data_IF_956354315253
#
_entry.id   IF_956354315253
#
_cell.length_a   1.000
_cell.length_b   1.000
_cell.length_c   1.000
_cell.angle_alpha   90.00
_cell.angle_beta   90.00
_cell.angle_gamma   90.00
#
_symmetry.space_group_name_H-M   'P 1'
#
loop_
_entity.id
_entity.type
_entity.pdbx_description
1 polymer ?
#
# COMPACT_ATOMS: atom_id res chain seq x y z
N UNK A 1 -7.15 -9.85 -18.23
CA UNK A 1 -8.11 -7.99 -17.32
C UNK A 1 -6.19 -7.55 -17.65
N UNK A 2 -6.00 -6.87 -18.21
CA UNK A 2 -4.92 -6.23 -18.46
C UNK A 2 -4.19 -5.72 -16.38
N UNK A 3 -3.29 -5.41 -16.68
CA UNK A 3 -2.33 -5.46 -15.19
C UNK A 3 -2.30 -3.90 -15.37
N UNK A 4 -1.96 -3.10 -16.54
CA UNK A 4 -2.06 -1.67 -16.59
C UNK A 4 -2.92 -0.88 -16.04
N UNK A 5 -4.52 -1.66 -16.33
CA UNK A 5 -6.15 -0.79 -15.45
C UNK A 5 -5.83 -1.27 -14.26
N UNK A 6 -5.32 -2.19 -13.55
CA UNK A 6 -5.45 -2.20 -12.51
C UNK A 6 -4.67 -1.30 -11.25
N UNK A 7 -3.38 -1.19 -12.07
CA UNK A 7 -2.21 -0.07 -11.55
C UNK A 7 -3.14 1.40 -11.85
N UNK A 8 -3.46 1.64 -12.55
CA UNK A 8 -4.32 2.80 -12.70
C UNK A 8 -5.05 2.85 -11.87
N UNK A 9 -6.17 1.92 -11.58
CA UNK A 9 -7.23 1.80 -10.28
C UNK A 9 -6.94 1.90 -9.17
N UNK A 10 -5.40 1.41 -8.44
CA UNK A 10 -5.10 1.49 -7.80
C UNK A 10 -4.66 2.82 -7.42
N UNK A 11 -4.46 3.66 -8.33
CA UNK A 11 -3.79 5.01 -7.79
C UNK A 11 -5.34 5.91 -7.81
N UNK A 12 -6.30 5.21 -8.66
CA UNK A 12 -7.23 6.26 -8.47
C UNK A 12 -8.02 6.20 -7.34
N UNK A 13 -8.56 5.08 -6.86
CA UNK A 13 -9.35 4.50 -5.57
C UNK A 13 -8.06 4.97 -4.31
N UNK A 14 -7.42 4.61 -4.70
CA UNK A 14 -6.08 5.00 -3.11
C UNK A 14 -6.05 5.88 -3.01
N UNK A 15 -6.13 6.68 -4.07
CA UNK A 15 -5.69 8.59 -3.64
C UNK A 15 -6.63 9.04 -3.03
N UNK A 16 -8.00 8.70 -3.33
CA UNK A 16 -9.48 8.99 -2.99
C UNK A 16 -9.74 8.67 -1.91
N UNK A 17 -9.45 7.35 -1.54
CA UNK A 17 -9.77 6.77 -0.09
C UNK A 17 -8.90 7.03 0.83
N UNK A 18 -6.82 7.34 0.52
CA UNK A 18 -6.09 8.18 1.33
C UNK A 18 -6.38 9.31 1.88
N UNK A 19 -7.28 10.21 0.72
CA UNK A 19 -7.45 11.21 1.29
C UNK A 19 -8.59 11.38 1.60
N UNK A 20 -9.51 10.87 1.98
CA UNK A 20 -10.90 10.64 2.89
C UNK A 20 -10.38 10.38 3.78
N UNK A 21 -9.97 9.35 3.99
CA UNK A 21 -9.78 8.13 5.50
C UNK A 21 -8.04 7.98 5.71
N UNK A 22 -7.76 7.74 4.57
CA UNK A 22 -6.22 6.88 5.06
C UNK A 22 -5.44 8.19 6.01
N UNK A 23 -5.55 9.57 5.43
CA UNK A 23 -4.45 10.35 5.84
C UNK A 23 -4.57 10.53 7.26
N UNK A 24 -6.11 11.16 7.49
CA UNK A 24 -6.86 10.87 8.85
C UNK A 24 -5.77 9.96 10.31
N UNK A 25 -6.03 8.57 9.27
CA UNK A 25 -5.78 7.51 9.99
C UNK A 25 -4.03 7.63 10.34
N UNK A 26 -3.23 7.65 9.15
CA UNK A 26 -2.08 7.44 9.29
C UNK A 26 -1.46 8.73 10.19
N UNK A 27 -1.46 10.20 10.55
CA UNK A 27 -1.28 11.73 10.22
C UNK A 27 -1.98 12.15 11.10
N UNK A 28 -3.27 11.66 11.46
CA UNK A 28 -3.93 12.68 12.49
C UNK A 28 -3.94 12.10 14.10
N UNK A 29 -4.59 13.36 14.42
CA UNK A 29 -5.29 12.80 15.95
C UNK A 29 -3.47 12.66 16.87
N UNK A 30 -4.31 12.83 18.34
CA UNK A 30 -3.58 12.33 19.43
C UNK A 30 -2.30 11.31 19.00
N UNK A 31 -1.20 10.67 20.25
CA UNK A 31 -0.19 9.90 19.89
C UNK A 31 -0.15 9.46 21.22
N UNK A 32 -1.37 9.25 22.21
CA UNK A 32 -1.22 8.54 23.69
C UNK A 32 -2.70 7.72 23.31
N UNK A 33 -2.27 6.24 24.27
CA UNK A 33 -3.03 5.42 24.20
C UNK A 33 -3.48 4.49 22.85
N UNK A 34 -4.53 4.93 22.24
CA UNK A 34 -4.73 4.04 21.25
C UNK A 34 -4.35 5.03 20.23
N UNK A 35 -4.61 6.21 20.08
CA UNK A 35 -4.22 7.13 19.12
C UNK A 35 -2.78 6.82 18.53
N UNK A 36 -1.63 6.03 19.47
CA UNK A 36 -0.30 5.22 18.89
C UNK A 36 -0.55 3.96 17.95
N UNK A 37 -1.51 3.61 17.82
CA UNK A 37 -1.72 2.58 16.59
C UNK A 37 -2.76 2.80 15.74
N UNK A 38 -3.86 4.07 15.68
CA UNK A 38 -4.27 4.33 14.95
C UNK A 38 -4.84 5.75 14.91
N UNK A 39 -4.91 6.66 13.89
CA UNK A 39 -5.06 8.05 14.21
C UNK A 39 -6.83 8.39 13.52
N UNK A 40 -7.38 9.25 14.13
CA UNK A 40 -8.52 9.45 13.48
C UNK A 40 -9.18 10.96 13.64
N UNK A 41 -8.02 12.06 13.40
CA UNK A 41 -8.99 13.01 12.95
C UNK A 41 -8.36 13.34 11.69
N UNK A 42 -8.49 14.80 11.25
CA UNK A 42 -8.35 14.92 10.05
C UNK A 42 -8.54 14.65 9.01
N UNK A 43 -10.21 13.75 8.50
CA UNK A 43 -10.71 13.21 7.79
C UNK A 43 -10.89 14.28 6.71
N UNK A 44 -10.48 13.81 5.21
CA UNK A 44 -10.86 15.15 4.17
C UNK A 44 -10.03 15.74 4.16
N UNK A 45 -8.38 15.58 4.84
CA UNK A 45 -8.01 16.70 5.07
C UNK A 45 -7.64 18.08 5.89
N UNK A 46 -9.30 18.23 6.63
CA UNK A 46 -9.74 18.69 6.97
C UNK A 46 -8.97 19.48 8.26
N UNK A 47 -9.30 20.40 9.01
CA UNK A 47 -8.79 20.93 9.99
C UNK A 47 -6.97 20.95 10.37
N UNK A 48 -6.19 21.01 11.85
CA UNK A 48 -5.06 21.62 12.36
C UNK A 48 -4.22 20.19 12.92
N UNK A 49 -5.12 19.50 13.17
CA UNK A 49 -4.64 18.52 13.75
C UNK A 49 -3.98 17.19 12.94
N UNK A 50 -3.05 17.67 12.13
CA UNK A 50 -2.77 16.61 11.00
C UNK A 50 -1.26 16.96 11.05
N UNK A 51 -0.18 15.85 11.26
CA UNK A 51 1.10 16.31 10.85
C UNK A 51 1.25 16.32 9.25
N UNK A 52 2.58 17.05 9.47
CA UNK A 52 3.45 16.98 8.02
C UNK A 52 4.74 16.93 8.85
N UNK A 53 5.39 16.74 7.14
CA UNK A 53 7.17 16.69 7.85
C UNK A 53 7.66 17.82 7.40
N UNK A 54 8.39 18.35 8.34
CA UNK A 54 8.96 19.86 8.55
C UNK A 54 8.44 20.83 8.34
N UNK A 55 8.25 21.62 7.22
CA UNK A 55 7.81 23.33 6.92
C UNK A 55 6.65 23.10 5.45
N UNK A 56 6.65 21.25 5.27
CA UNK A 56 5.93 21.43 3.99
C UNK A 56 4.73 21.78 4.01
N UNK A 57 3.83 21.99 3.22
CA UNK A 57 2.59 22.46 3.06
C UNK A 57 1.88 21.24 3.12
N UNK A 58 0.18 20.59 3.80
CA UNK A 58 -0.30 19.50 4.07
C UNK A 58 -0.59 18.80 2.60
N UNK A 59 -0.77 19.63 1.78
CA UNK A 59 -0.95 18.84 0.54
C UNK A 59 -0.23 18.46 -0.44
N UNK A 60 1.32 18.85 -0.08
CA UNK A 60 2.56 18.68 -0.48
C UNK A 60 2.88 17.22 -0.33
N UNK A 61 2.42 17.35 1.43
CA UNK A 61 2.87 16.05 2.30
C UNK A 61 1.98 14.87 1.75
N UNK A 62 0.64 15.18 1.51
CA UNK A 62 -0.20 14.57 1.38
C UNK A 62 -0.18 13.79 -0.08
N UNK A 63 0.50 14.55 -1.41
CA UNK A 63 0.84 14.28 -2.41
C UNK A 63 2.09 12.94 -2.51
N UNK A 64 2.98 13.75 -1.69
CA UNK A 64 4.18 12.81 -1.58
C UNK A 64 3.68 10.95 -1.06
N UNK A 65 2.60 11.25 0.20
CA UNK A 65 2.26 10.01 0.84
C UNK A 65 1.21 9.31 -0.05
N UNK A 66 0.96 9.78 -0.84
CA UNK A 66 -0.06 9.33 -2.19
C UNK A 66 0.85 8.20 -2.73
N UNK A 67 1.98 8.88 -2.99
CA UNK A 67 2.49 7.77 -4.09
C UNK A 67 2.70 6.52 -3.24
N UNK A 68 3.69 6.41 -2.22
CA UNK A 68 3.81 5.34 -1.18
C UNK A 68 2.68 4.53 -0.97
N UNK A 69 1.39 5.15 -0.73
CA UNK A 69 0.23 4.31 -0.63
C UNK A 69 0.51 3.27 -1.81
N UNK A 70 -0.16 4.29 -3.11
CA UNK A 70 -0.48 3.55 -3.99
C UNK A 70 1.07 2.44 -4.84
N UNK A 71 2.26 3.02 -4.36
CA UNK A 71 3.22 1.58 -4.18
C UNK A 71 2.71 0.62 -3.26
N UNK A 72 2.52 0.69 -2.19
CA UNK A 72 1.97 -0.67 -1.62
C UNK A 72 0.76 -1.31 -1.56
N UNK A 73 -0.38 -0.40 -2.76
CA UNK A 73 -1.67 -1.36 -2.93
C UNK A 73 -0.87 -2.05 -3.98
N UNK A 74 -0.31 -1.34 -5.21
CA UNK A 74 0.54 -2.31 -6.44
C UNK A 74 1.42 -3.54 -6.30
N UNK A 75 1.80 -3.21 -5.70
CA UNK A 75 3.10 -4.84 -5.25
C UNK A 75 1.90 -5.89 -5.36
N UNK A 76 0.70 -5.60 -4.84
CA UNK A 76 0.00 -6.96 -4.74
C UNK A 76 -0.79 -6.71 -6.22
N UNK A 77 -0.69 -6.30 -6.88
CA UNK A 77 -1.52 -6.28 -8.25
C UNK A 77 -0.53 -7.29 -9.29
N UNK A 78 0.88 -7.47 -9.47
CA UNK A 78 1.67 -8.22 -9.99
C UNK A 78 1.48 -9.90 -9.53
N UNK A 79 1.70 -10.02 -8.12
CA UNK A 79 1.79 -10.88 -7.59
C UNK A 79 -0.04 -11.93 -7.74
N UNK A 80 -0.77 -10.90 -7.80
CA UNK A 80 -2.12 -11.80 -8.33
C UNK A 80 -3.06 -11.40 -9.46
N UNK A 81 -1.54 -11.01 -10.59
CA UNK A 81 -2.21 -11.01 -12.23
C UNK A 81 -3.17 -12.16 -12.84
N UNK A 82 -3.23 -12.24 -13.76
CA UNK A 82 -4.07 -12.96 -14.68
C UNK A 82 -5.17 -13.84 -14.75
N UNK A 83 -5.13 -13.86 -12.81
CA UNK A 83 -6.53 -14.76 -12.19
C UNK A 83 -7.15 -14.28 -11.42
N UNK A 84 -6.97 -13.31 -11.14
CA UNK A 84 -7.97 -12.19 -10.16
C UNK A 84 -9.47 -11.31 -10.95
N UNK A 85 -10.44 -11.63 -10.23
CA UNK A 85 -11.64 -10.77 -10.57
C UNK A 85 -11.59 -9.14 -10.23
N UNK A 86 -11.85 -8.53 -11.00
CA UNK A 86 -11.23 -7.38 -11.32
C UNK A 86 -12.07 -6.70 -9.78
N UNK A 87 -13.41 -6.72 -9.67
CA UNK A 87 -14.01 -6.17 -8.53
C UNK A 87 -13.53 -6.65 -7.26
N UNK A 88 -13.28 -7.74 -6.99
CA UNK A 88 -12.18 -8.03 -5.68
C UNK A 88 -11.11 -7.35 -5.60
N UNK A 89 -10.13 -6.73 -6.71
CA UNK A 89 -9.41 -5.77 -6.88
C UNK A 89 -9.34 -4.88 -6.49
N UNK A 90 -10.58 -4.18 -6.73
CA UNK A 90 -11.14 -2.97 -6.61
C UNK A 90 -11.38 -2.70 -5.33
N UNK A 91 -12.11 -3.63 -4.14
CA UNK A 91 -12.46 -4.17 -3.21
C UNK A 91 -10.73 -4.30 -2.15
N UNK A 92 -10.15 -4.81 -2.81
CA UNK A 92 -8.77 -4.87 -1.99
C UNK A 92 -7.85 -3.66 -1.93
N UNK A 93 -8.03 -2.95 -2.87
CA UNK A 93 -7.25 -1.55 -3.58
C UNK A 93 -7.64 -0.45 -2.22
N UNK A 94 -9.29 -0.85 -2.43
CA UNK A 94 -9.95 0.35 -1.12
C UNK A 94 -9.22 -0.42 0.06
N UNK A 95 -9.25 -1.13 0.94
CA UNK A 95 -9.08 -1.77 2.05
C UNK A 95 -7.87 -1.38 2.47
N UNK A 96 -6.81 -1.39 0.98
CA UNK A 96 -5.27 -1.56 1.75
C UNK A 96 -4.89 -0.10 2.02
N UNK A 97 -5.57 0.80 1.02
CA UNK A 97 -5.53 1.81 0.80
C UNK A 97 -5.83 3.41 1.73
N UNK A 98 -7.04 2.92 2.25
CA UNK A 98 -8.23 3.09 3.30
C UNK A 98 -7.48 2.90 4.30
N UNK A 99 -7.46 1.46 4.91
CA UNK A 99 -6.88 1.00 6.31
C UNK A 99 -6.02 0.51 6.55
N UNK A 100 -5.33 -0.58 5.98
CA UNK A 100 -4.32 -1.29 6.49
C UNK A 100 -2.99 -0.50 6.30
N UNK A 101 -2.29 0.07 5.59
CA UNK A 101 -1.44 0.76 5.20
C UNK A 101 -1.63 2.23 5.90
N UNK A 102 -2.08 2.73 5.81
CA UNK A 102 -2.56 3.80 6.68
C UNK A 102 -2.25 3.60 8.73
N UNK A 103 -2.94 2.23 9.02
CA UNK A 103 -2.18 1.74 10.43
C UNK A 103 -1.21 1.35 10.08
N UNK A 104 -0.45 1.02 9.49
CA UNK A 104 1.18 0.72 9.25
C UNK A 104 1.66 1.81 9.41
N UNK A 105 1.30 2.90 8.53
CA UNK A 105 2.29 4.31 8.61
C UNK A 105 2.14 4.75 9.71
N UNK A 106 0.86 4.79 10.20
CA UNK A 106 0.55 5.71 11.53
C UNK A 106 2.38 5.27 12.67
N UNK A 107 1.96 3.54 12.95
CA UNK A 107 3.27 2.92 13.41
C UNK A 107 4.13 3.98 13.95
N UNK A 108 4.85 3.70 12.42
CA UNK A 108 5.91 4.81 12.64
C UNK A 108 5.82 6.09 12.24
N UNK A 109 5.78 6.26 10.65
CA UNK A 109 5.79 7.71 10.22
C UNK A 109 5.13 8.87 10.29
N UNK A 110 3.68 8.05 11.19
CA UNK A 110 2.99 8.82 11.79
C UNK A 110 3.16 9.01 13.75
N UNK A 111 4.47 8.68 14.05
CA UNK A 111 4.67 9.04 15.16
C UNK A 111 4.05 8.05 16.30
N UNK A 112 3.80 6.89 15.89
CA UNK A 112 3.24 5.95 16.47
C UNK A 112 3.55 5.22 17.46
N UNK A 113 3.50 4.03 18.31
CA UNK A 113 3.90 2.89 18.96
C UNK A 113 5.66 2.91 18.53
N UNK A 114 5.66 2.08 17.23
CA UNK A 114 6.48 2.05 16.84
C UNK A 114 8.30 3.30 16.85
N UNK A 115 7.31 4.69 16.69
CA UNK A 115 8.07 5.64 16.96
C UNK A 115 8.36 6.33 18.34
N UNK A 116 7.80 5.59 18.85
CA UNK A 116 7.91 6.00 20.97
C UNK A 116 8.64 4.81 21.34
N UNK A 117 8.94 3.63 21.01
CA UNK A 117 9.76 3.04 21.44
C UNK A 117 11.28 3.50 22.24
N UNK A 118 11.55 2.56 23.38
CA UNK A 118 13.06 3.47 24.18
C UNK A 118 13.78 3.58 22.95
N UNK A 119 13.96 2.15 22.31
CA UNK A 119 14.89 2.24 20.78
C UNK A 119 13.94 2.28 19.96
N UNK A 120 14.21 3.83 18.98
CA UNK A 120 12.71 3.70 18.27
C UNK A 120 13.27 2.74 16.76
N UNK A 121 11.98 2.20 16.28
CA UNK A 121 12.37 1.21 15.10
C UNK A 121 12.63 2.14 14.08
N UNK A 122 13.37 2.03 12.79
CA UNK A 122 14.30 3.35 12.21
C UNK A 122 13.10 2.30 10.37
N UNK A 123 12.32 2.92 9.29
CA UNK A 123 12.50 2.80 8.49
C UNK A 123 12.27 3.98 7.60
N UNK A 124 13.67 4.34 6.62
CA UNK A 124 13.59 5.44 6.07
C UNK A 124 12.65 6.07 5.16
N UNK A 125 12.62 5.12 4.09
CA UNK A 125 12.12 5.08 2.60
C UNK A 125 10.94 4.15 2.16
N UNK A 126 10.37 2.98 3.59
CA UNK A 126 9.67 2.61 3.49
C UNK A 126 9.63 0.67 3.15
N UNK A 127 10.91 0.45 3.30
CA UNK A 127 11.49 -1.30 3.76
C UNK A 127 10.30 -2.07 3.88
N UNK A 128 9.59 -1.58 5.24
CA UNK A 128 8.84 -1.89 6.25
C UNK A 128 7.45 -1.80 5.67
N UNK A 129 7.35 -0.27 5.93
CA UNK A 129 5.58 0.29 5.90
C UNK A 129 5.08 0.24 4.44
N UNK A 130 6.33 0.09 3.48
CA UNK A 130 5.69 -0.03 2.13
C UNK A 130 5.73 -1.04 1.81
N UNK A 131 7.19 -1.83 1.52
CA UNK A 131 7.29 -2.85 0.95
C UNK A 131 6.84 -4.01 1.57
N UNK A 132 6.92 -4.15 2.60
CA UNK A 132 6.50 -5.69 3.11
C UNK A 132 5.12 -5.49 3.72
N UNK A 133 4.64 -4.25 3.57
CA UNK A 133 3.44 -4.43 4.11
C UNK A 133 2.56 -4.96 2.80
N UNK A 134 2.77 -4.14 1.58
CA UNK A 134 2.26 -5.23 -0.43
C UNK A 134 2.91 -6.48 0.00
N UNK A 135 3.71 -6.73 0.24
CA UNK A 135 4.76 -7.92 0.41
C UNK A 135 3.59 -9.26 1.13
N UNK A 136 3.36 -8.90 1.79
CA UNK A 136 2.61 -9.57 2.84
C UNK A 136 1.37 -9.95 2.40
N UNK A 137 0.82 -8.59 2.26
CA UNK A 137 -0.38 -8.57 1.33
C UNK A 137 -0.26 -9.45 0.21
N UNK A 138 0.54 -9.28 -0.87
CA UNK A 138 1.06 -10.25 -1.87
C UNK A 138 0.99 -11.16 -1.58
N UNK A 139 1.54 -12.21 -0.64
CA UNK A 139 1.29 -13.11 -0.53
C UNK A 139 -0.01 -13.97 -0.13
N UNK A 140 -0.42 -13.29 0.79
CA UNK A 140 -1.83 -13.65 1.75
C UNK A 140 -2.57 -13.26 0.20
N UNK A 141 -2.60 -12.84 -0.63
CA UNK A 141 -3.32 -12.00 -1.88
C UNK A 141 -3.46 -13.94 -2.94
N UNK A 142 -2.22 -13.86 -3.16
CA UNK A 142 -1.53 -14.96 -4.04
C UNK A 142 -1.65 -16.65 -3.12
N UNK A 143 -1.49 -17.21 -1.86
CA UNK A 143 -2.16 -17.88 -1.14
C UNK A 143 -3.36 -18.12 -1.21
N UNK A 144 -4.29 -17.42 -0.99
CA UNK A 144 -6.73 -17.34 -1.32
C UNK A 144 -6.56 -17.90 -3.18
N UNK A 145 -5.73 -17.24 -3.68
CA UNK A 145 -6.23 -17.40 -5.11
C UNK A 145 -5.87 -18.73 -5.36
N UNK A 146 -4.46 -19.16 -5.09
CA UNK A 146 -4.08 -20.28 -5.61
C UNK A 146 -3.43 -19.91 -6.86
N UNK A 147 -2.87 -21.35 -7.09
CA UNK A 147 -1.92 -21.05 -8.45
C UNK A 147 -2.48 -20.71 -10.24
N UNK A 148 -1.79 -20.03 -10.72
CA UNK A 148 -2.20 -19.69 -12.06
C UNK A 148 -2.63 -20.79 -12.70
N UNK A 149 -3.33 -21.59 -13.76
CA UNK A 149 -3.09 -22.57 -14.76
C UNK A 149 -2.12 -22.83 -15.25
N UNK A 150 -1.99 -24.01 -15.05
CA UNK A 150 -0.63 -24.82 -16.14
C UNK A 150 0.63 -24.12 -15.21
N UNK A 151 0.89 -23.46 -14.25
CA UNK A 151 2.02 -23.08 -13.07
C UNK A 151 2.80 -24.42 -12.46
N UNK A 152 1.99 -25.47 -12.10
CA UNK A 152 2.17 -26.67 -11.83
C UNK A 152 1.87 -27.95 -12.66
N UNK A 153 2.71 -28.92 -12.78
CA UNK A 153 2.35 -29.97 -13.81
C UNK A 153 1.54 -30.93 -12.70
N UNK A 154 1.50 -31.98 -13.51
CA UNK A 154 0.16 -33.19 -12.81
C UNK A 154 1.20 -33.63 -11.99
N UNK A 155 2.38 -33.71 -11.86
CA UNK A 155 3.25 -34.13 -10.52
C UNK A 155 3.54 -32.75 -9.76
N UNK A 156 3.21 -31.86 -9.77
CA UNK A 156 3.44 -30.51 -8.86
C UNK A 156 4.61 -30.11 -9.19
N UNK A 157 5.41 -30.35 -10.33
CA UNK A 157 6.36 -29.44 -10.54
C UNK A 157 6.28 -28.24 -11.43
N UNK A 158 7.25 -26.93 -10.56
CA UNK A 158 6.59 -25.87 -11.32
C UNK A 158 7.40 -25.67 -13.00
N UNK A 159 6.02 -24.82 -13.45
CA UNK A 159 6.47 -25.02 -14.82
C UNK A 159 7.01 -23.11 -15.30
N UNK A 160 7.36 -22.85 -16.11
CA UNK A 160 8.03 -21.47 -16.30
C UNK A 160 6.74 -20.72 -17.44
N UNK A 161 6.19 -19.83 -16.76
CA UNK A 161 5.29 -18.82 -17.46
C UNK A 161 5.99 -17.90 -18.10
N UNK A 162 6.77 -17.34 -19.16
CA UNK A 162 7.81 -16.25 -19.49
C UNK A 162 7.06 -15.12 -19.73
N UNK A 163 7.09 -13.76 -19.40
CA UNK A 163 7.17 -13.06 -19.52
C UNK A 163 6.72 -12.58 -20.79
N UNK A 164 5.99 -12.04 -21.29
CA UNK A 164 5.16 -11.47 -22.60
C UNK A 164 5.78 -10.16 -22.98
N UNK A 165 6.80 -9.17 -22.48
CA UNK A 165 7.40 -8.59 -23.53
C UNK A 165 8.66 -8.03 -22.39
N UNK A 166 10.06 -8.56 -22.76
CA UNK A 166 11.53 -8.45 -21.96
C UNK A 166 11.27 -6.89 -21.92
N UNK A 167 11.35 -6.01 -23.16
CA UNK A 167 11.27 -4.72 -22.94
C UNK A 167 10.90 -3.57 -22.47
N UNK A 168 9.34 -4.00 -22.00
CA UNK A 168 8.10 -3.39 -21.04
C UNK A 168 8.61 -4.23 -19.73
N UNK A 169 9.69 -5.10 -18.93
CA UNK A 169 9.88 -5.10 -18.20
C UNK A 169 11.13 -4.71 -17.60
N UNK A 170 12.35 -4.59 -18.76
CA UNK A 170 13.77 -3.40 -18.34
C UNK A 170 12.95 -1.91 -18.35
N UNK A 171 11.93 -0.64 -19.25
CA UNK A 171 11.39 0.11 -19.16
C UNK A 171 10.59 0.29 -17.37
N UNK A 172 10.42 -0.71 -17.19
CA UNK A 172 9.84 -0.69 -15.55
C UNK A 172 10.47 -1.05 -14.66
N UNK A 173 12.10 -1.13 -14.77
CA UNK A 173 12.69 -1.88 -14.03
C UNK A 173 13.32 0.17 -14.03
N UNK A 174 13.53 0.75 -15.08
CA UNK A 174 14.61 1.60 -15.25
C UNK A 174 13.48 3.06 -14.44
N UNK A 175 12.39 2.68 -14.74
CA UNK A 175 11.55 4.22 -14.15
C UNK A 175 10.80 3.80 -12.06
#
# INVERSE_FOLDING_TARGET
ANIFMKNLMDFCVGALLFFAVGYAIAFGGDMTGLGKFIGGDGWFLAGDGIVSYGTLDKFVFFTFQVAFAATAATIVSGAMAERTQFRSYVLYSAVISGIIYPIVVRWQWGGGWLAQMDTPFHDFAGSSIVHMTGGCAAVMGAYFLGPRKGKYSAEGKPQTIPGHSIPFAILGCFI
#
